data_IF_250212883148
#
_entry.id   IF_250212883148
#
_cell.length_a   1.000
_cell.length_b   1.000
_cell.length_c   1.000
_cell.angle_alpha   90.00
_cell.angle_beta   90.00
_cell.angle_gamma   90.00
#
_symmetry.space_group_name_H-M   'P 1'
#
loop_
_entity.id
_entity.type
_entity.pdbx_description
1 polymer ?
#
# COMPACT_ATOMS: atom_id res chain seq x y z
N UNK A 1 1.16 0.43 -26.23
CA UNK A 1 1.65 -0.65 -25.25
C UNK A 1 0.52 -0.45 -24.07
N UNK A 2 -0.85 -0.95 -24.14
CA UNK A 2 -1.18 -0.87 -22.98
C UNK A 2 -0.99 -2.47 -22.19
N UNK A 3 -0.44 -2.38 -21.05
CA UNK A 3 -0.77 -2.69 -20.13
C UNK A 3 -1.99 -3.74 -19.60
N UNK A 4 -2.58 -4.84 -20.28
CA UNK A 4 -4.02 -5.32 -19.51
C UNK A 4 -3.56 -5.37 -18.04
N UNK A 5 -5.01 -4.73 -17.76
CA UNK A 5 -4.79 -4.50 -15.87
C UNK A 5 -5.10 -6.16 -15.23
N UNK A 6 -4.18 -6.25 -14.72
CA UNK A 6 -4.27 -7.89 -14.37
C UNK A 6 -5.15 -7.57 -13.51
N UNK A 7 -6.30 -8.64 -12.90
CA UNK A 7 -7.30 -8.72 -12.15
C UNK A 7 -7.16 -8.19 -10.96
N UNK A 8 -5.50 -8.60 -10.09
CA UNK A 8 -5.75 -8.15 -8.66
C UNK A 8 -5.14 -6.73 -8.72
N UNK A 9 -4.95 -5.74 -9.41
CA UNK A 9 -5.13 -4.41 -9.87
C UNK A 9 -6.52 -3.69 -9.61
N UNK A 10 -7.51 -4.65 -10.10
CA UNK A 10 -8.87 -3.82 -10.61
C UNK A 10 -9.52 -4.44 -8.78
N UNK A 11 -9.04 -5.24 -8.06
CA UNK A 11 -9.71 -4.98 -6.88
C UNK A 11 -8.89 -4.72 -6.07
N UNK A 12 -7.56 -4.53 -6.37
CA UNK A 12 -6.39 -3.22 -5.83
C UNK A 12 -7.61 -2.06 -5.51
N UNK A 13 -7.85 -1.39 -6.83
CA UNK A 13 -8.84 -0.31 -7.09
C UNK A 13 -10.00 0.20 -6.45
N UNK A 14 -10.25 -1.09 -6.22
CA UNK A 14 -12.34 -1.67 -5.44
C UNK A 14 -11.92 -1.09 -4.27
N UNK A 15 -11.19 -1.76 -3.87
CA UNK A 15 -10.68 -1.65 -2.17
C UNK A 15 -9.21 -0.54 -1.38
N UNK A 16 -9.48 0.52 -2.46
CA UNK A 16 -8.50 1.79 -2.29
C UNK A 16 -8.38 2.23 -0.91
N UNK A 17 -10.04 2.41 -1.00
CA UNK A 17 -10.30 3.18 0.32
C UNK A 17 -10.03 2.57 1.09
N UNK A 18 -10.22 0.85 1.61
CA UNK A 18 -10.05 0.47 3.01
C UNK A 18 -8.77 0.48 2.99
N UNK A 19 -7.77 0.69 1.97
CA UNK A 19 -6.26 0.89 2.16
C UNK A 19 -5.64 1.43 3.14
N UNK A 20 -6.33 2.51 2.44
CA UNK A 20 -6.15 4.28 3.20
C UNK A 20 -6.44 4.23 4.17
N UNK A 21 -7.74 4.30 4.70
CA UNK A 21 -8.19 4.04 6.06
C UNK A 21 -7.28 3.02 6.80
N UNK A 22 -7.43 1.92 6.57
CA UNK A 22 -5.99 1.22 7.23
C UNK A 22 -4.29 1.09 7.87
N UNK A 23 -4.09 2.36 6.81
CA UNK A 23 -2.87 3.37 6.55
C UNK A 23 -2.99 4.23 7.82
N UNK A 24 -3.94 5.18 7.59
CA UNK A 24 -4.33 6.38 8.35
C UNK A 24 -5.14 5.95 9.46
N UNK A 25 -4.99 5.23 9.54
CA UNK A 25 -5.53 4.21 11.46
C UNK A 25 -4.37 3.88 12.04
N UNK A 26 -3.14 3.48 11.41
CA UNK A 26 -2.23 3.24 12.48
C UNK A 26 -1.38 1.79 11.56
N UNK A 27 -2.10 1.15 10.90
CA UNK A 27 -1.40 0.01 9.79
C UNK A 27 -0.27 0.32 9.18
N UNK A 28 0.96 -0.45 9.44
CA UNK A 28 2.06 0.24 8.70
C UNK A 28 2.28 -0.57 7.28
N UNK A 29 2.92 -0.35 6.34
CA UNK A 29 2.77 -0.96 4.82
C UNK A 29 3.17 -2.34 4.42
N UNK A 30 3.69 -3.05 5.68
CA UNK A 30 3.80 -4.56 5.57
C UNK A 30 2.37 -5.22 5.98
N UNK A 31 1.65 -4.34 7.23
CA UNK A 31 0.49 -4.95 7.86
C UNK A 31 -0.81 -4.90 7.00
N UNK A 32 -0.97 -3.56 6.47
CA UNK A 32 -1.55 -3.55 5.46
C UNK A 32 -1.41 -4.11 4.26
N UNK A 33 -0.32 -4.49 3.79
CA UNK A 33 0.01 -5.70 2.31
C UNK A 33 -0.55 -6.80 1.98
N UNK A 34 0.28 -7.46 3.52
CA UNK A 34 -0.47 -8.50 4.43
C UNK A 34 -1.93 -8.96 4.37
N UNK A 35 -2.88 -8.08 4.58
CA UNK A 35 -4.58 -7.54 4.68
C UNK A 35 -4.81 -7.67 3.26
N UNK A 36 -4.36 -7.00 2.90
CA UNK A 36 -5.08 -6.97 1.12
C UNK A 36 -3.90 -7.85 0.56
N UNK A 37 -3.03 -8.94 0.75
CA UNK A 37 -2.50 -10.02 -0.31
C UNK A 37 -1.61 -9.45 -1.35
N UNK A 38 -1.06 -8.70 -0.88
CA UNK A 38 -0.24 -7.45 -1.84
C UNK A 38 1.06 -7.22 -1.15
N UNK A 39 1.79 -6.19 -2.05
CA UNK A 39 3.46 -6.07 -1.57
C UNK A 39 3.47 -4.72 -0.88
N UNK A 40 4.03 -4.40 0.21
CA UNK A 40 4.48 -3.28 0.30
C UNK A 40 4.85 -2.25 -0.23
N UNK A 41 5.39 -2.41 -1.20
CA UNK A 41 5.72 -1.48 -2.50
C UNK A 41 4.45 -1.54 -3.54
N UNK A 42 3.60 -1.87 -3.76
CA UNK A 42 2.44 -1.97 -4.54
C UNK A 42 1.28 -1.10 -3.50
N UNK A 43 1.23 -0.93 -2.03
CA UNK A 43 0.69 -0.50 -1.20
C UNK A 43 1.14 0.93 -1.36
N UNK A 44 2.47 1.14 -1.15
CA UNK A 44 3.41 2.26 -1.21
C UNK A 44 2.60 3.13 -2.46
N UNK A 45 3.05 2.74 -4.12
CA UNK A 45 2.97 2.82 -4.95
C UNK A 45 1.88 3.83 -5.07
N UNK A 46 0.66 3.09 -4.60
CA UNK A 46 -0.86 3.22 -4.23
C UNK A 46 -1.27 4.27 -3.21
N UNK A 47 -0.73 4.63 -2.46
CA UNK A 47 -0.94 5.69 -1.70
C UNK A 47 -0.12 6.74 -1.78
N UNK A 48 1.23 6.80 -2.91
CA UNK A 48 1.78 7.44 -3.62
C UNK A 48 1.05 8.73 -4.88
N UNK A 49 0.35 7.49 -5.49
CA UNK A 49 -0.69 7.83 -6.53
C UNK A 49 -1.68 8.94 -6.02
N UNK A 50 -2.57 8.07 -4.68
CA UNK A 50 -3.19 8.87 -4.25
C UNK A 50 -2.98 10.18 -3.06
N UNK A 51 -2.06 10.73 -3.36
CA UNK A 51 -1.45 12.07 -2.65
C UNK A 51 -1.16 11.65 -1.63
N UNK A 52 -1.52 10.28 -1.25
CA UNK A 52 -1.01 10.87 0.79
C UNK A 52 0.11 10.37 1.16
N UNK A 53 0.64 11.49 2.68
CA UNK A 53 1.81 11.80 2.53
C UNK A 53 2.37 10.54 3.29
N UNK A 54 3.28 9.68 2.80
CA UNK A 54 3.92 8.33 3.60
C UNK A 54 4.35 9.03 5.12
N UNK A 55 3.97 8.34 5.90
CA UNK A 55 4.80 8.53 7.27
C UNK A 55 6.41 8.08 7.02
N UNK A 56 6.93 8.97 7.57
CA UNK A 56 8.73 8.78 7.39
C UNK A 56 8.78 7.93 7.92
N UNK A 57 9.22 6.65 7.55
CA UNK A 57 9.51 5.93 8.14
C UNK A 57 11.17 5.75 9.30
N UNK A 58 10.32 5.72 10.47
CA UNK A 58 11.37 5.45 11.55
C UNK A 58 12.63 5.07 11.19
N UNK A 59 13.74 5.22 11.01
CA UNK A 59 14.81 4.97 10.63
C UNK A 59 14.60 3.59 11.56
N UNK A 60 14.41 2.70 10.68
CA UNK A 60 14.40 1.51 11.69
C UNK A 60 15.90 0.51 11.65
N UNK A 61 16.54 1.17 12.43
CA UNK A 61 17.77 0.79 13.19
C UNK A 61 18.21 -1.16 12.56
N UNK A 62 18.41 -1.56 11.70
CA UNK A 62 18.34 -3.33 11.63
C UNK A 62 19.58 -3.84 12.56
N UNK A 63 18.63 -3.48 14.38
CA UNK A 63 20.09 -4.72 14.76
C UNK A 63 20.36 -5.80 14.24
N UNK A 64 21.87 -5.78 14.51
CA UNK A 64 22.44 -7.38 13.25
C UNK A 64 21.61 -8.64 14.14
#
# INVERSE_FOLDING_TARGET
>A
MSRRISNKKRQLLQLKDNIIGAYQGGGSLKEVAEWFDTSASTIRILLVEEGIKLRSQGRQKKEK
#
